data_IF_584586009065
#
_entry.id   IF_584586009065
#
_cell.length_a   1.000
_cell.length_b   1.000
_cell.length_c   1.000
_cell.angle_alpha   90.00
_cell.angle_beta   90.00
_cell.angle_gamma   90.00
#
_symmetry.space_group_name_H-M   'P 1'
#
loop_
_entity.id
_entity.type
_entity.pdbx_description
1 polymer ?
#
# COMPACT_ATOMS: atom_id res chain seq x y z
N UNK A 1 11.35 -24.63 2.56
CA UNK A 1 10.63 -23.61 2.08
C UNK A 1 9.87 -23.32 1.21
N UNK A 2 8.60 -23.51 0.83
CA UNK A 2 7.90 -23.91 -0.27
C UNK A 2 6.36 -25.01 0.33
N UNK A 3 5.39 -23.71 0.97
CA UNK A 3 4.29 -24.63 0.77
C UNK A 3 3.20 -23.07 1.13
N UNK A 4 3.52 -22.03 0.59
CA UNK A 4 2.79 -20.79 0.41
C UNK A 4 1.73 -21.17 -0.94
N UNK A 5 0.69 -21.30 -0.64
CA UNK A 5 0.13 -21.96 -2.17
C UNK A 5 0.28 -20.58 -2.61
N UNK A 6 0.30 -20.56 -4.07
CA UNK A 6 0.18 -19.27 -4.79
C UNK A 6 -1.04 -18.26 -4.42
N UNK A 7 -2.32 -19.06 -4.67
CA UNK A 7 -3.43 -18.52 -4.46
C UNK A 7 -3.79 -17.96 -3.10
N UNK A 8 -2.97 -18.02 -2.21
CA UNK A 8 -2.86 -17.19 -0.87
C UNK A 8 -2.12 -15.76 -0.79
N UNK A 9 -0.83 -15.68 -1.62
CA UNK A 9 -0.50 -14.95 -2.21
C UNK A 9 -0.80 -13.86 -3.17
N UNK A 10 -1.68 -14.54 -4.28
CA UNK A 10 -2.63 -13.79 -5.10
C UNK A 10 -3.51 -13.08 -4.29
N UNK A 11 -4.21 -13.19 -3.14
CA UNK A 11 -5.10 -12.96 -2.91
C UNK A 11 -4.68 -11.66 -1.49
N UNK A 12 -3.44 -11.96 -0.96
CA UNK A 12 -2.64 -10.89 -0.16
C UNK A 12 -2.07 -9.78 -0.75
N UNK A 13 -2.08 -9.84 -2.28
CA UNK A 13 -1.86 -8.61 -3.35
C UNK A 13 -3.07 -7.98 -3.36
N UNK A 14 -4.10 -8.60 -3.82
CA UNK A 14 -5.16 -8.12 -4.07
C UNK A 14 -5.96 -6.91 -2.62
N UNK A 15 -5.77 -7.57 -1.49
CA UNK A 15 -6.67 -7.34 0.07
C UNK A 15 -5.25 -6.02 -0.36
N UNK A 16 -4.12 -5.73 -0.13
CA UNK A 16 -3.31 -4.85 -0.34
C UNK A 16 -3.68 -3.61 -1.36
N UNK A 17 -3.96 -4.15 -2.29
CA UNK A 17 -4.22 -2.86 -3.52
C UNK A 17 -5.39 -2.23 -3.24
N UNK A 18 -6.62 -3.19 -2.97
CA UNK A 18 -7.91 -2.68 -2.28
C UNK A 18 -7.46 -1.64 -1.08
N UNK A 19 -6.45 -1.92 0.01
CA UNK A 19 -6.59 -1.02 0.43
C UNK A 19 -5.97 0.57 0.12
N UNK A 20 -5.12 -0.10 -0.46
CA UNK A 20 -4.12 1.68 -0.88
C UNK A 20 -5.19 1.91 -1.59
N UNK A 21 -6.66 1.87 -2.66
CA UNK A 21 -7.37 2.30 -2.91
C UNK A 21 -8.45 2.42 -1.99
N UNK A 22 -9.02 2.35 -1.20
CA UNK A 22 -9.65 2.65 0.05
C UNK A 22 -9.81 4.38 -0.13
N UNK A 23 -11.38 4.48 -0.09
CA UNK A 23 -11.61 6.08 -0.50
C UNK A 23 -11.15 7.30 -1.46
N UNK A 24 -10.63 6.36 -2.52
CA UNK A 24 -10.61 7.30 -3.55
C UNK A 24 -11.65 6.51 -5.09
N UNK A 25 -11.86 7.11 -6.01
CA UNK A 25 -12.57 6.59 -6.79
C UNK A 25 -11.32 5.87 -8.21
N UNK A 26 -11.96 5.33 -8.90
CA UNK A 26 -11.06 4.07 -9.83
C UNK A 26 -9.92 4.98 -10.67
N UNK A 27 -10.29 6.33 -10.64
CA UNK A 27 -9.28 7.21 -11.19
C UNK A 27 -7.66 7.21 -11.07
N UNK A 28 -7.52 7.06 -9.60
CA UNK A 28 -6.12 6.77 -8.98
C UNK A 28 -6.07 5.39 -9.20
N UNK A 29 -6.43 4.55 -9.96
CA UNK A 29 -6.01 3.15 -9.56
C UNK A 29 -4.31 2.78 -9.85
N UNK A 30 -3.58 3.81 -11.36
CA UNK A 30 -2.61 3.29 -11.85
C UNK A 30 -1.83 3.97 -10.56
N UNK A 31 -1.40 5.18 -9.91
CA UNK A 31 -0.92 5.97 -9.00
C UNK A 31 -0.87 4.72 -7.76
N UNK A 32 -1.96 4.51 -7.67
CA UNK A 32 -2.10 3.93 -6.20
C UNK A 32 -1.38 1.94 -6.04
N UNK A 33 -1.61 1.91 -7.53
CA UNK A 33 -1.14 0.39 -8.21
C UNK A 33 0.78 0.56 -8.01
N UNK A 34 1.26 1.67 -8.50
CA UNK A 34 2.50 2.36 -8.56
C UNK A 34 3.08 2.27 -7.17
N UNK A 35 2.20 3.22 -6.35
CA UNK A 35 2.95 2.98 -5.25
C UNK A 35 2.63 1.58 -4.12
N UNK A 36 1.36 0.81 -4.28
CA UNK A 36 1.26 -0.25 -3.50
C UNK A 36 2.96 -1.39 -3.92
N UNK A 37 3.08 -1.14 -4.92
CA UNK A 37 4.17 -2.42 -5.54
C UNK A 37 5.69 -1.73 -5.66
N UNK A 38 5.65 -0.54 -5.30
CA UNK A 38 7.20 -0.22 -4.54
C UNK A 38 7.23 -0.28 -3.12
N UNK A 39 5.96 -0.23 -2.65
CA UNK A 39 5.84 -0.18 -0.64
C UNK A 39 6.25 -2.06 -0.65
N UNK A 40 5.86 -2.74 -1.30
CA UNK A 40 5.52 -4.34 -1.45
C UNK A 40 6.53 -4.58 -1.75
N UNK A 41 7.67 -4.45 -2.34
CA UNK A 41 8.93 -4.67 -3.08
C UNK A 41 9.87 -3.99 -1.79
N UNK A 42 9.98 -2.72 -1.99
CA UNK A 42 10.95 -2.24 -1.04
C UNK A 42 10.83 -2.40 0.65
N UNK A 43 9.67 -2.86 0.96
CA UNK A 43 9.72 -4.14 2.80
C UNK A 43 10.41 -2.25 3.22
N UNK A 44 9.62 -1.20 3.49
CA UNK A 44 10.27 -0.35 4.78
C UNK A 44 10.10 -0.68 5.67
N UNK A 45 11.19 -0.75 6.84
CA UNK A 45 11.46 -0.78 8.10
C UNK A 45 10.28 -0.16 8.44
N UNK A 46 9.16 -1.22 9.75
CA UNK A 46 9.05 -1.69 10.57
C UNK A 46 8.53 -3.13 10.24
N UNK A 47 8.37 -3.79 8.56
CA UNK A 47 7.77 -4.67 8.29
C UNK A 47 8.59 -6.07 8.40
N UNK A 48 9.54 -6.01 8.11
CA UNK A 48 10.92 -6.99 8.61
C UNK A 48 10.36 -8.34 10.37
N UNK A 49 9.46 -7.13 11.03
CA UNK A 49 9.06 -7.88 12.26
C UNK A 49 8.07 -8.55 11.96
N UNK A 50 7.28 -8.44 10.96
CA UNK A 50 5.85 -9.35 10.54
C UNK A 50 6.03 -10.67 10.11
N UNK A 51 7.44 -10.78 9.23
CA UNK A 51 8.22 -12.24 8.88
C UNK A 51 8.54 -13.16 9.91
N UNK A 52 8.54 -12.52 10.70
CA UNK A 52 8.90 -13.51 12.16
C UNK A 52 7.43 -14.19 12.56
N UNK A 53 6.34 -13.62 12.23
CA UNK A 53 5.40 -14.42 12.25
C UNK A 53 5.47 -15.76 11.77
N UNK A 54 4.81 -17.20 12.05
CA UNK A 54 4.75 -18.61 11.62
C UNK A 54 3.51 -18.66 10.08
N UNK A 55 3.86 -18.93 9.24
CA UNK A 55 3.23 -18.94 8.01
C UNK A 55 2.95 -17.76 7.15
N UNK A 56 1.90 -18.16 6.00
CA UNK A 56 1.31 -17.29 5.08
C UNK A 56 0.94 -15.82 5.87
N UNK A 57 0.22 -15.71 7.17
CA UNK A 57 -0.31 -14.51 7.89
C UNK A 57 0.94 -13.20 8.06
N UNK A 58 2.50 -14.00 7.81
CA UNK A 58 3.56 -12.68 7.80
C UNK A 58 3.47 -12.11 6.55
N UNK A 59 2.62 -12.79 5.43
CA UNK A 59 2.96 -12.24 3.98
C UNK A 59 1.56 -11.41 3.74
N UNK A 60 0.44 -11.78 4.17
CA UNK A 60 -0.62 -10.85 4.18
C UNK A 60 -0.43 -9.43 4.91
N UNK A 61 -0.15 -9.59 6.11
CA UNK A 61 0.17 -8.74 7.01
C UNK A 61 0.87 -7.66 6.02
N UNK A 62 2.43 -8.20 5.90
CA UNK A 62 3.51 -7.31 5.20
C UNK A 62 2.02 -6.48 3.61
N UNK A 63 1.64 -7.07 3.09
CA UNK A 63 0.70 -6.32 1.92
C UNK A 63 -0.39 -5.19 2.52
N UNK A 64 -0.63 -5.72 3.82
CA UNK A 64 -1.78 -5.13 4.56
C UNK A 64 -1.06 -3.54 4.39
N UNK A 65 0.07 -3.55 5.03
CA UNK A 65 1.06 -2.28 5.93
C UNK A 65 1.51 -1.94 4.18
N UNK A 66 2.04 -2.46 3.48
CA UNK A 66 2.19 -2.12 2.09
C UNK A 66 0.79 -1.35 1.16
N UNK A 67 -0.13 -1.88 1.66
CA UNK A 67 -1.30 -0.85 1.19
C UNK A 67 -1.74 0.22 1.62
N UNK A 68 -1.91 -0.04 2.91
CA UNK A 68 -2.13 0.97 4.28
C UNK A 68 -1.08 2.23 3.90
N UNK A 69 0.44 2.01 3.55
CA UNK A 69 1.73 3.15 3.47
C UNK A 69 0.78 4.12 1.99
N UNK A 70 0.65 3.20 1.55
CA UNK A 70 0.39 3.48 -0.55
C UNK A 70 -0.89 4.94 -0.50
N UNK A 71 -2.19 4.06 0.76
CA UNK A 71 -3.20 4.99 0.84
C UNK A 71 -2.75 6.18 1.38
N UNK A 72 -1.84 6.29 2.19
CA UNK A 72 -1.63 7.75 3.39
C UNK A 72 -0.79 8.41 2.61
N UNK A 73 0.50 7.68 1.81
CA UNK A 73 1.30 8.34 0.38
C UNK A 73 0.04 9.33 -0.47
N UNK A 74 -0.93 8.30 -1.14
CA UNK A 74 -1.57 8.88 -2.01
C UNK A 74 -2.74 9.78 -1.75
N UNK A 75 -2.88 9.65 -0.36
CA UNK A 75 -3.80 11.08 0.15
C UNK A 75 -2.67 12.30 0.44
N UNK A 76 -1.90 12.45 0.70
CA UNK A 76 -1.11 13.18 0.53
C UNK A 76 -0.60 13.77 -0.34
N UNK A 77 -0.31 13.17 -1.48
CA UNK A 77 -0.14 13.85 -3.05
C UNK A 77 -1.28 14.10 -3.33
N UNK A 78 -2.77 13.46 -3.17
CA UNK A 78 -3.93 14.13 -3.78
C UNK A 78 -4.32 15.58 -2.86
N UNK A 79 -4.12 15.40 -1.61
CA UNK A 79 -4.47 16.62 -1.02
C UNK A 79 -3.42 17.61 -1.89
N UNK A 80 -1.96 17.74 -1.96
CA UNK A 80 -1.30 18.30 -2.37
C UNK A 80 -1.67 18.92 -3.65
N UNK A 81 -1.74 17.94 -4.39
CA UNK A 81 -2.06 18.45 -5.58
C UNK A 81 -3.36 18.42 -6.54
N UNK A 82 -4.67 17.69 -5.88
CA UNK A 82 -5.60 18.26 -5.91
C UNK A 82 -6.65 19.24 -5.27
N UNK A 83 -6.41 18.73 -4.21
CA UNK A 83 -6.78 19.05 -2.74
C UNK A 83 -6.48 20.84 -2.54
N UNK A 84 -5.52 21.53 -3.34
CA UNK A 84 -5.56 22.90 -2.58
C UNK A 84 -4.29 22.97 -1.58
N UNK A 85 -3.69 21.64 -1.06
CA UNK A 85 -2.86 22.08 -0.13
C UNK A 85 -1.32 22.77 -0.66
N UNK A 86 -0.95 22.84 -2.04
CA UNK A 86 0.32 23.63 -2.44
C UNK A 86 -0.05 24.64 -2.05
N UNK A 87 -1.47 25.56 -2.35
CA UNK A 87 -1.44 26.64 -1.93
C UNK A 87 -1.53 27.58 -0.17
N UNK A 88 -1.80 26.35 0.49
CA UNK A 88 -2.12 26.12 2.03
C UNK A 88 -0.52 26.72 1.99
N UNK A 89 0.47 25.69 1.53
CA UNK A 89 1.71 25.97 1.74
C UNK A 89 2.78 27.14 1.74
N UNK A 90 1.95 27.93 0.76
CA UNK A 90 2.97 28.51 -0.35
C UNK A 90 2.22 29.79 0.27
N UNK A 91 1.72 29.59 0.84
CA UNK A 91 0.71 31.01 1.32
C UNK A 91 0.05 32.09 0.28
N UNK A 92 -0.74 31.23 -0.85
CA UNK A 92 -0.95 32.11 -1.80
C UNK A 92 -2.78 31.70 -2.11
#
# INVERSE_FOLDING_TARGET
KGEDDPSEVVIDEVVGMWISLYGFGPGLFIPALGLFRILDIVKPFPVRNAEKLPGGIGIMADDIVAGFLANIILRGISWLFLGGGFQVLTGS
#
